data_IF_594592468582
#
_entry.id   IF_594592468582
#
_cell.length_a   1.000
_cell.length_b   1.000
_cell.length_c   1.000
_cell.angle_alpha   90.00
_cell.angle_beta   90.00
_cell.angle_gamma   90.00
#
_symmetry.space_group_name_H-M   'P 1'
#
loop_
_entity.id
_entity.type
_entity.pdbx_description
1 polymer ?
#
# COMPACT_ATOMS: atom_id res chain seq x y z
N UNK A 1 -126.97 16.31 12.09
CA UNK A 1 -125.48 17.33 11.59
C UNK A 1 -124.69 16.89 12.64
N UNK A 2 -124.66 15.57 12.86
CA UNK A 2 -124.38 15.11 14.37
C UNK A 2 -122.59 14.46 13.73
N UNK A 3 -122.31 13.91 13.02
CA UNK A 3 -121.01 13.50 12.28
C UNK A 3 -119.75 14.18 11.65
N UNK A 4 -120.17 15.43 11.46
CA UNK A 4 -119.51 16.30 11.03
C UNK A 4 -118.30 16.91 12.97
N UNK A 5 -119.08 16.93 13.82
CA UNK A 5 -118.77 17.21 15.14
C UNK A 5 -117.87 16.01 15.96
N UNK A 6 -118.35 15.10 15.65
CA UNK A 6 -117.66 13.85 16.01
C UNK A 6 -116.21 13.16 15.86
N UNK A 7 -116.35 14.00 14.40
CA UNK A 7 -114.42 13.81 13.84
C UNK A 7 -113.51 14.97 14.01
N UNK A 8 -114.43 16.11 14.57
CA UNK A 8 -113.33 17.38 15.25
C UNK A 8 -113.06 16.77 16.19
N UNK A 9 -114.15 16.07 17.19
CA UNK A 9 -113.16 15.44 18.65
C UNK A 9 -112.53 14.53 18.70
N UNK A 10 -112.52 13.71 17.98
CA UNK A 10 -111.54 12.23 17.82
C UNK A 10 -110.44 12.44 17.17
N UNK A 11 -110.02 13.86 16.64
CA UNK A 11 -108.53 14.59 16.59
C UNK A 11 -107.96 15.34 17.70
N UNK A 12 -108.74 15.52 18.66
CA UNK A 12 -108.32 16.81 19.83
C UNK A 12 -108.36 15.43 21.12
N UNK A 13 -108.20 14.61 20.81
CA UNK A 13 -108.08 13.47 22.09
C UNK A 13 -106.67 13.47 22.10
N UNK A 14 -106.03 14.01 22.19
CA UNK A 14 -104.74 13.78 23.18
C UNK A 14 -104.67 14.33 24.63
N UNK A 15 -104.82 12.87 25.41
CA UNK A 15 -104.96 12.75 26.62
C UNK A 15 -104.31 14.04 27.27
N UNK A 16 -104.72 14.77 27.70
CA UNK A 16 -103.86 16.08 28.38
C UNK A 16 -103.17 15.45 30.07
N UNK A 17 -103.03 13.99 30.07
CA UNK A 17 -102.69 13.50 31.62
C UNK A 17 -100.72 12.50 31.53
N UNK A 18 -100.26 12.93 30.40
CA UNK A 18 -99.12 12.16 30.08
C UNK A 18 -97.84 13.54 30.17
N UNK A 19 -97.64 13.64 31.54
CA UNK A 19 -97.22 15.19 31.59
C UNK A 19 -95.18 14.46 31.11
N UNK A 20 -95.17 14.68 29.81
CA UNK A 20 -93.78 14.39 29.57
C UNK A 20 -92.66 14.99 30.58
N UNK A 21 -92.38 14.46 31.30
CA UNK A 21 -91.05 14.95 32.08
C UNK A 21 -89.71 15.51 31.29
N UNK A 22 -89.71 16.96 30.96
CA UNK A 22 -88.64 17.09 29.66
C UNK A 22 -87.07 16.54 29.99
N UNK A 23 -86.86 16.53 31.84
CA UNK A 23 -85.87 15.68 32.36
C UNK A 23 -85.82 14.12 32.29
N UNK A 24 -86.96 13.47 32.29
CA UNK A 24 -86.74 12.27 32.34
C UNK A 24 -87.61 11.74 31.36
N UNK A 25 -86.91 10.87 30.17
CA UNK A 25 -87.39 10.12 29.42
C UNK A 25 -88.26 8.62 29.69
N UNK A 26 -89.22 8.36 29.09
CA UNK A 26 -90.14 7.35 29.61
C UNK A 26 -89.37 6.03 29.86
N UNK A 27 -89.63 5.37 31.03
CA UNK A 27 -88.53 4.20 31.15
C UNK A 27 -88.36 3.14 30.34
N UNK A 28 -89.56 3.11 29.05
CA UNK A 28 -88.90 1.85 28.25
C UNK A 28 -87.65 2.46 27.31
N UNK A 29 -88.05 3.99 27.25
CA UNK A 29 -86.79 4.33 26.43
C UNK A 29 -85.31 4.30 27.05
N UNK A 30 -85.07 4.20 28.33
CA UNK A 30 -83.75 3.60 28.61
C UNK A 30 -83.75 2.96 28.85
N UNK A 31 -84.81 1.87 28.49
CA UNK A 31 -84.51 0.51 28.56
C UNK A 31 -83.96 -0.29 27.45
N UNK A 32 -84.74 0.38 26.21
CA UNK A 32 -84.41 -0.36 24.91
C UNK A 32 -83.06 0.57 24.39
N UNK A 33 -83.06 1.60 24.77
CA UNK A 33 -81.78 2.88 24.16
C UNK A 33 -80.75 1.88 24.79
N UNK A 34 -81.02 1.66 26.35
CA UNK A 34 -79.73 1.34 27.39
C UNK A 34 -79.00 -0.11 26.23
N UNK A 35 -80.07 -0.92 26.25
CA UNK A 35 -80.00 -1.82 25.73
C UNK A 35 -79.17 -2.17 24.42
N UNK A 36 -79.74 -0.91 23.64
CA UNK A 36 -79.13 -1.02 22.34
C UNK A 36 -78.01 -0.85 22.16
N UNK A 37 -77.54 0.35 23.46
CA UNK A 37 -76.05 1.11 23.61
C UNK A 37 -75.13 -0.02 23.41
N UNK A 38 -75.35 -1.15 24.48
CA UNK A 38 -74.49 -1.88 25.38
C UNK A 38 -74.12 -3.14 24.64
N UNK A 39 -75.10 -3.21 23.64
CA UNK A 39 -75.21 -4.06 22.27
C UNK A 39 -73.94 -3.79 21.21
N UNK A 40 -74.02 -2.12 21.10
CA UNK A 40 -73.20 -1.32 19.60
C UNK A 40 -71.84 -1.31 21.07
N UNK A 41 -72.22 -1.41 22.00
CA UNK A 41 -70.74 -1.39 23.33
C UNK A 41 -70.06 -2.70 23.08
N UNK A 42 -70.77 -3.91 22.96
CA UNK A 42 -70.29 -4.94 23.39
C UNK A 42 -69.61 -5.64 21.75
N UNK A 43 -70.38 -4.85 20.66
CA UNK A 43 -70.05 -5.33 19.27
C UNK A 43 -68.89 -4.40 19.00
N UNK A 44 -68.81 -2.76 19.47
CA UNK A 44 -67.17 -2.22 19.05
C UNK A 44 -65.77 -2.72 20.20
N UNK A 45 -66.58 -3.38 21.22
CA UNK A 45 -65.34 -3.99 22.22
C UNK A 45 -64.36 -5.18 21.75
N UNK A 46 -65.46 -5.95 21.22
CA UNK A 46 -65.23 -7.37 20.72
C UNK A 46 -64.53 -6.95 19.25
N UNK A 47 -64.45 -5.83 18.22
CA UNK A 47 -64.02 -6.12 17.15
C UNK A 47 -63.16 -4.94 17.13
N UNK A 48 -62.90 -3.94 18.24
CA UNK A 48 -62.12 -2.87 18.27
C UNK A 48 -61.01 -3.20 19.21
N UNK A 49 -61.27 -3.88 20.27
CA UNK A 49 -60.17 -4.31 21.07
C UNK A 49 -58.77 -5.01 20.47
N UNK A 50 -58.90 -6.68 19.22
CA UNK A 50 -58.49 -6.56 18.83
C UNK A 50 -56.67 -6.42 18.06
N UNK A 51 -57.81 -5.11 17.50
CA UNK A 51 -57.06 -3.61 16.64
C UNK A 51 -56.31 -3.20 17.05
N UNK A 52 -56.85 -3.13 18.56
CA UNK A 52 -55.93 -1.96 19.51
C UNK A 52 -54.84 -2.90 19.74
N UNK A 53 -54.94 -3.94 20.58
CA UNK A 53 -53.86 -5.09 20.82
C UNK A 53 -52.91 -5.13 19.89
N UNK A 54 -53.48 -5.78 18.92
CA UNK A 54 -52.29 -5.47 17.26
C UNK A 54 -51.46 -4.01 17.03
N UNK A 55 -52.03 -3.27 17.39
CA UNK A 55 -51.53 -2.14 16.71
C UNK A 55 -50.25 -1.67 18.14
N UNK A 56 -50.64 -1.96 19.64
CA UNK A 56 -50.13 -1.69 20.04
C UNK A 56 -48.90 -3.04 20.45
N UNK A 57 -49.24 -4.29 19.84
CA UNK A 57 -47.97 -5.46 19.90
C UNK A 57 -47.09 -4.66 18.43
N UNK A 58 -47.34 -4.19 17.61
CA UNK A 58 -46.53 -4.29 16.12
C UNK A 58 -45.73 -3.06 16.97
N UNK A 59 -46.21 -1.83 17.54
CA UNK A 59 -45.46 -0.80 17.64
C UNK A 59 -44.14 -1.17 18.87
N UNK A 60 -44.42 -1.93 19.64
CA UNK A 60 -43.38 -2.63 20.52
C UNK A 60 -42.43 -3.15 19.83
N UNK A 61 -43.07 -4.20 19.36
CA UNK A 61 -42.15 -5.37 18.28
C UNK A 61 -41.32 -4.29 17.32
N UNK A 62 -41.55 -3.02 16.49
CA UNK A 62 -41.19 -2.56 15.66
C UNK A 62 -39.80 -1.59 16.67
N UNK A 63 -40.17 -1.05 18.12
CA UNK A 63 -39.05 -0.46 18.83
C UNK A 63 -38.42 -1.33 19.20
N UNK A 64 -38.65 -2.58 19.80
CA UNK A 64 -37.63 -3.55 20.64
C UNK A 64 -36.60 -3.88 19.37
N UNK A 65 -37.48 -4.35 18.30
CA UNK A 65 -36.08 -4.29 16.97
C UNK A 65 -35.25 -3.16 16.26
N UNK A 66 -36.33 -2.32 16.84
CA UNK A 66 -35.19 -0.54 16.17
C UNK A 66 -33.82 -0.47 17.58
N UNK A 67 -34.09 -0.73 18.74
CA UNK A 67 -32.88 -0.77 20.09
C UNK A 67 -32.14 -1.90 19.47
N UNK A 68 -32.93 -3.36 19.36
CA UNK A 68 -31.94 -4.51 18.92
C UNK A 68 -31.13 -4.02 18.02
N UNK A 69 -31.28 -3.19 16.52
CA UNK A 69 -30.47 -3.33 15.54
C UNK A 69 -29.73 -1.99 15.48
N UNK A 70 -30.43 -1.10 16.69
CA UNK A 70 -28.82 -0.28 16.98
C UNK A 70 -28.19 -0.54 18.22
N UNK A 71 -28.52 -1.49 19.13
CA UNK A 71 -27.73 -2.07 19.78
C UNK A 71 -26.59 -2.96 18.86
N UNK A 72 -27.20 -3.48 18.05
CA UNK A 72 -25.95 -4.53 17.25
C UNK A 72 -25.31 -3.63 16.12
N UNK A 73 -25.41 -2.63 15.64
CA UNK A 73 -24.68 -1.78 15.43
C UNK A 73 -23.81 -0.99 15.87
N UNK A 74 -23.84 -0.72 17.10
CA UNK A 74 -23.50 0.11 18.06
C UNK A 74 -22.52 -0.45 18.48
N UNK A 75 -22.40 -2.42 18.96
CA UNK A 75 -21.73 -3.24 18.81
C UNK A 75 -20.66 -3.81 17.57
N UNK A 76 -21.21 -3.91 16.65
CA UNK A 76 -20.17 -3.90 15.24
C UNK A 76 -19.31 -2.46 15.32
N UNK A 77 -20.03 -1.42 15.18
CA UNK A 77 -19.31 -0.38 15.29
C UNK A 77 -17.85 -0.19 15.67
N UNK A 78 -18.35 -0.50 17.32
CA UNK A 78 -17.36 -1.07 18.74
C UNK A 78 -15.88 -1.56 18.06
N UNK A 79 -16.52 -2.96 17.75
CA UNK A 79 -15.60 -3.85 17.31
C UNK A 79 -14.87 -4.08 15.73
N UNK A 80 -15.32 -3.15 14.95
CA UNK A 80 -14.61 -2.47 13.81
C UNK A 80 -13.93 -1.74 14.24
N UNK A 81 -13.82 -0.35 15.30
CA UNK A 81 -13.12 0.27 15.66
C UNK A 81 -12.12 -0.09 16.21
N UNK A 82 -12.48 -1.29 17.03
CA UNK A 82 -10.85 -2.05 17.31
C UNK A 82 -10.04 -2.76 16.47
N UNK A 83 -10.31 -3.42 15.27
CA UNK A 83 -9.74 -4.05 14.35
C UNK A 83 -9.20 -3.52 13.47
N UNK A 84 -9.90 -1.96 13.26
CA UNK A 84 -9.31 -1.09 12.49
C UNK A 84 -7.87 -0.22 13.47
N UNK A 85 -7.92 0.07 14.97
CA UNK A 85 -7.00 0.03 15.52
C UNK A 85 -5.95 -1.21 15.64
N UNK A 86 -6.00 -2.10 15.78
CA UNK A 86 -5.48 -3.19 15.97
C UNK A 86 -4.40 -3.40 14.70
N UNK A 87 -5.37 -3.27 13.76
CA UNK A 87 -4.51 -3.33 12.24
C UNK A 87 -3.56 -2.19 12.16
N UNK A 88 -3.94 -1.11 12.06
CA UNK A 88 -2.98 0.47 12.30
C UNK A 88 -1.55 -0.20 13.06
N UNK A 89 -2.08 -0.72 14.32
CA UNK A 89 -0.77 -0.87 15.50
C UNK A 89 0.25 -2.13 14.75
N UNK A 90 -0.05 -3.19 14.37
CA UNK A 90 0.42 -4.04 13.78
C UNK A 90 0.84 -3.40 11.83
N UNK A 91 0.62 -2.72 11.39
CA UNK A 91 1.09 -1.69 10.34
C UNK A 91 2.32 -1.21 10.77
N UNK A 92 2.13 -0.25 12.02
CA UNK A 92 3.22 0.53 12.18
C UNK A 92 4.38 -0.14 12.74
N UNK A 93 4.48 -0.98 13.13
CA UNK A 93 5.08 -2.59 13.55
C UNK A 93 5.85 -3.39 12.82
N UNK A 94 4.64 -3.71 11.35
CA UNK A 94 5.88 -4.36 10.54
C UNK A 94 6.27 -3.21 9.49
N UNK A 95 6.01 -1.67 9.66
CA UNK A 95 6.89 -0.86 8.55
C UNK A 95 8.27 -0.55 9.70
N UNK A 96 8.25 -0.53 10.90
CA UNK A 96 8.78 -0.44 11.97
C UNK A 96 10.42 -1.91 11.41
N UNK A 97 10.18 -2.98 11.42
CA UNK A 97 10.65 -3.86 11.27
C UNK A 97 11.12 -4.35 9.58
N UNK A 98 10.48 -3.36 8.75
CA UNK A 98 10.90 -3.83 7.81
C UNK A 98 11.64 -2.40 7.24
N UNK A 99 11.83 -1.17 7.99
CA UNK A 99 12.87 -0.09 7.76
C UNK A 99 14.25 -0.46 8.99
N UNK A 100 13.83 -1.50 9.86
CA UNK A 100 15.16 -1.59 10.33
C UNK A 100 15.97 -3.08 9.25
N UNK A 101 14.73 -3.90 8.55
CA UNK A 101 15.74 -5.12 8.05
C UNK A 101 16.17 -4.16 6.50
N UNK A 102 15.93 -3.26 6.18
CA UNK A 102 16.33 -2.83 4.92
C UNK A 102 17.35 -1.74 5.35
N UNK A 103 17.67 -0.83 6.58
CA UNK A 103 18.82 -0.31 7.21
C UNK A 103 20.31 -1.74 7.63
N UNK A 104 20.07 -2.65 7.82
CA UNK A 104 20.81 -4.18 8.03
C UNK A 104 20.97 -4.48 6.91
N UNK A 105 20.22 -4.32 5.84
CA UNK A 105 20.78 -4.77 4.41
C UNK A 105 21.41 -3.85 3.54
N UNK A 106 20.94 -2.52 3.54
CA UNK A 106 21.85 -1.07 2.98
C UNK A 106 23.57 -1.12 3.95
N UNK A 107 23.31 -1.43 5.00
CA UNK A 107 25.19 -1.24 5.58
C UNK A 107 26.12 -3.12 5.38
N UNK A 108 24.90 -3.83 5.49
CA UNK A 108 25.42 -4.76 4.56
C UNK A 108 25.94 -4.72 3.24
N UNK A 109 25.54 -4.29 2.33
CA UNK A 109 25.54 -3.82 0.93
C UNK A 109 27.11 -2.78 0.57
N UNK A 110 26.76 -1.70 1.64
CA UNK A 110 27.70 -1.01 1.83
C UNK A 110 29.16 -1.87 2.00
N UNK A 111 29.24 -2.56 3.15
CA UNK A 111 30.13 -3.25 3.76
C UNK A 111 30.83 -3.97 2.48
N UNK A 112 30.22 -5.00 1.78
CA UNK A 112 30.51 -5.91 0.89
C UNK A 112 31.12 -4.59 -0.37
N UNK A 113 30.07 -3.74 -0.70
CA UNK A 113 30.62 -2.81 -1.83
C UNK A 113 32.19 -2.31 -1.68
N UNK A 114 32.18 -1.70 -0.43
CA UNK A 114 33.44 -1.42 0.23
C UNK A 114 34.55 -2.26 0.05
N UNK A 115 34.79 -3.82 0.32
CA UNK A 115 35.55 -4.66 0.40
C UNK A 115 35.77 -5.21 -0.90
N UNK A 116 34.94 -5.02 -1.51
CA UNK A 116 34.70 -5.41 -3.53
C UNK A 116 36.16 -4.30 -3.81
N UNK A 117 35.43 -3.10 -3.91
CA UNK A 117 36.49 -2.11 -4.11
C UNK A 117 37.90 -1.98 -3.43
N UNK A 118 38.02 -2.40 -2.62
CA UNK A 118 39.61 -2.32 -1.74
C UNK A 118 40.30 -3.32 -2.69
N UNK A 119 39.53 -4.53 -2.65
CA UNK A 119 40.27 -5.63 -3.48
C UNK A 119 40.08 -5.36 -5.33
N UNK A 120 39.36 -4.54 -6.13
CA UNK A 120 39.44 -3.95 -7.32
C UNK A 120 40.46 -3.76 -7.58
N UNK A 121 40.70 -2.30 -6.51
CA UNK A 121 41.61 -1.17 -6.60
C UNK A 121 43.34 -1.81 -6.33
N UNK A 122 43.03 -3.12 -5.23
CA UNK A 122 44.49 -3.27 -4.80
C UNK A 122 44.76 -4.36 -6.20
N UNK A 123 44.09 -4.47 -7.25
CA UNK A 123 44.08 -5.75 -8.14
C UNK A 123 44.85 -4.52 -9.15
N UNK A 124 43.71 -3.45 -9.50
CA UNK A 124 44.29 -2.30 -10.15
C UNK A 124 45.23 -2.03 -10.20
N UNK A 125 45.89 -1.45 -9.00
CA UNK A 125 47.31 -1.00 -8.33
C UNK A 125 48.41 -2.00 -8.87
N UNK A 126 48.57 -3.20 -8.88
CA UNK A 126 49.07 -4.24 -8.63
C UNK A 126 49.88 -4.47 -10.09
N UNK A 127 48.31 -4.42 -11.11
CA UNK A 127 48.43 -4.48 -12.36
C UNK A 127 49.31 -3.23 -13.42
N UNK A 128 48.93 -2.11 -12.76
CA UNK A 128 49.17 -0.65 -13.38
C UNK A 128 51.15 -0.80 -12.80
N UNK A 129 51.11 -1.19 -11.57
CA UNK A 129 52.86 -1.06 -11.63
C UNK A 129 53.97 -2.32 -12.37
N UNK A 130 52.51 -3.29 -12.56
CA UNK A 130 53.65 -4.43 -13.48
C UNK A 130 53.56 -4.08 -15.29
N UNK A 131 52.64 -2.93 -15.25
CA UNK A 131 52.62 -2.66 -16.68
C UNK A 131 54.36 -1.28 -16.71
N UNK A 132 53.73 -0.54 -15.55
CA UNK A 132 54.41 0.27 -15.43
C UNK A 132 56.16 -0.24 -15.28
N UNK A 133 56.30 -1.26 -14.88
CA UNK A 133 57.68 -2.41 -15.12
C UNK A 133 57.97 -2.75 -16.35
N UNK A 134 56.97 -3.34 -17.18
CA UNK A 134 57.08 -3.56 -18.44
C UNK A 134 57.58 -2.59 -19.62
N UNK A 135 56.86 -1.58 -19.28
CA UNK A 135 57.16 0.07 -20.32
C UNK A 135 58.90 0.40 -20.00
N UNK A 136 59.07 0.00 -18.52
CA UNK A 136 60.74 0.47 -18.41
C UNK A 136 61.71 0.10 -18.87
N UNK A 137 61.40 -1.24 -18.82
CA UNK A 137 61.81 -2.02 -19.63
C UNK A 137 62.27 -2.31 -20.84
N UNK A 138 61.02 -2.15 -21.63
CA UNK A 138 61.35 -1.90 -22.79
C UNK A 138 61.79 -0.35 -23.64
N UNK A 139 61.86 0.40 -22.78
CA UNK A 139 62.44 1.84 -23.10
C UNK A 139 63.88 1.70 -22.75
N UNK A 140 64.02 0.73 -21.26
CA UNK A 140 65.86 0.56 -21.34
C UNK A 140 66.73 0.31 -22.87
N UNK A 141 65.44 -1.03 -23.31
CA UNK A 141 65.97 -1.94 -24.21
C UNK A 141 65.90 -1.28 -25.59
N UNK A 142 65.23 -0.42 -25.82
CA UNK A 142 64.85 0.77 -27.12
C UNK A 142 66.57 1.77 -26.80
N UNK A 143 66.08 2.36 -25.38
CA UNK A 143 67.20 3.18 -25.44
C UNK A 143 68.84 2.63 -25.46
N UNK A 144 69.24 1.54 -25.52
CA UNK A 144 70.32 0.59 -25.09
C UNK A 144 70.73 0.50 -26.69
N UNK A 145 69.34 -0.04 -27.74
CA UNK A 145 69.11 -0.30 -28.99
C UNK A 145 69.80 1.13 -30.00
N UNK A 146 69.38 2.17 -29.42
CA UNK A 146 69.77 3.63 -30.28
C UNK A 146 71.07 3.74 -29.62
N UNK A 147 71.69 3.66 -28.46
CA UNK A 147 72.70 4.09 -28.17
C UNK A 147 73.83 3.34 -28.65
N UNK A 148 73.82 2.13 -28.85
CA UNK A 148 74.44 1.14 -29.57
C UNK A 148 74.32 1.50 -31.28
N UNK A 149 73.22 1.78 -31.71
CA UNK A 149 73.46 2.52 -32.92
C UNK A 149 74.37 3.61 -33.42
N UNK A 150 73.84 4.51 -32.37
CA UNK A 150 74.90 5.87 -32.30
C UNK A 150 76.07 5.71 -31.97
N UNK A 151 76.91 5.03 -31.45
CA UNK A 151 78.16 4.40 -30.81
C UNK A 151 78.96 3.88 -32.05
N UNK A 152 77.76 2.89 -32.73
CA UNK A 152 78.72 2.27 -33.91
C UNK A 152 79.05 3.36 -35.18
N UNK A 153 77.64 4.66 -35.27
CA UNK A 153 78.06 5.42 -36.14
C UNK A 153 79.12 6.34 -36.01
N UNK A 154 79.64 6.36 -34.69
CA UNK A 154 80.27 7.32 -34.19
C UNK A 154 81.95 6.80 -34.26
N UNK A 155 82.04 5.53 -33.95
CA UNK A 155 83.06 4.69 -34.24
C UNK A 155 83.41 4.88 -35.87
N UNK A 156 82.30 4.02 -36.56
CA UNK A 156 82.46 4.30 -37.75
C UNK A 156 82.98 5.59 -38.61
N UNK A 157 82.57 6.52 -37.79
CA UNK A 157 83.40 8.09 -38.37
C UNK A 157 84.94 8.31 -38.12
N UNK A 158 85.00 8.04 -36.84
CA UNK A 158 86.40 8.30 -36.31
C UNK A 158 87.46 7.01 -36.64
N UNK A 159 86.68 5.89 -36.69
CA UNK A 159 88.19 5.29 -37.59
C UNK A 159 88.36 5.30 -38.92
N UNK A 160 87.12 6.11 -39.93
CA UNK A 160 87.55 6.79 -40.95
C UNK A 160 88.50 8.12 -40.93
N UNK A 161 88.45 8.85 -40.03
CA UNK A 161 89.14 10.08 -40.03
C UNK A 161 90.81 9.62 -39.67
N UNK A 162 90.80 8.32 -38.81
CA UNK A 162 92.06 7.89 -37.91
C UNK A 162 92.81 6.68 -39.06
N UNK A 163 92.46 6.37 -40.27
CA UNK A 163 93.10 5.10 -41.29
C UNK A 163 93.95 6.26 -42.09
N UNK A 164 95.65 6.10 -41.34
CA UNK A 164 96.87 6.62 -42.27
C UNK A 164 97.28 5.55 -43.17
N UNK A 165 98.08 5.91 -44.44
CA UNK A 165 98.76 4.67 -45.25
C UNK A 165 99.45 3.96 -44.57
N UNK A 166 100.15 4.04 -43.36
CA UNK A 166 100.95 3.14 -42.19
C UNK A 166 100.06 2.55 -41.90
N UNK A 167 98.66 2.58 -40.75
CA UNK A 167 97.98 1.44 -40.25
C UNK A 167 97.35 1.00 -41.27
N UNK A 168 96.90 1.29 -42.62
CA UNK A 168 96.32 0.30 -43.44
C UNK A 168 97.29 -0.83 -43.90
N UNK A 169 98.79 -0.67 -44.21
CA UNK A 169 99.60 -1.64 -43.91
C UNK A 169 99.42 -2.78 -42.97
N UNK A 170 99.99 -2.12 -41.66
CA UNK A 170 99.84 -2.64 -40.50
C UNK A 170 98.78 -3.86 -40.49
N UNK A 171 97.20 -3.09 -40.38
CA UNK A 171 96.25 -4.05 -40.72
C UNK A 171 96.22 -5.22 -41.57
N UNK A 172 96.53 -5.04 -42.70
CA UNK A 172 97.03 -5.90 -43.76
C UNK A 172 97.78 -6.77 -43.51
N UNK A 173 99.01 -6.81 -42.62
CA UNK A 173 99.92 -7.58 -42.38
C UNK A 173 99.77 -8.50 -41.05
N UNK A 174 98.86 -7.78 -40.61
CA UNK A 174 98.23 -8.61 -39.12
C UNK A 174 97.02 -9.42 -39.53
N UNK A 175 96.14 -9.23 -40.50
CA UNK A 175 95.53 -9.83 -41.15
C UNK A 175 96.15 -11.24 -41.89
N UNK A 176 96.33 -11.10 -42.60
CA UNK A 176 97.69 -11.78 -43.24
C UNK A 176 97.97 -12.48 -42.32
N UNK A 177 98.66 -12.60 -41.53
CA UNK A 177 98.92 -13.06 -39.98
C UNK A 177 98.11 -13.94 -39.55
N UNK A 178 96.84 -13.24 -39.23
CA UNK A 178 95.77 -14.24 -38.18
C UNK A 178 95.14 -15.03 -39.29
N UNK A 179 95.17 -15.35 -40.33
CA UNK A 179 94.53 -15.76 -41.29
C UNK A 179 95.66 -17.05 -41.94
N UNK A 180 96.87 -16.49 -41.77
CA UNK A 180 97.51 -17.57 -42.20
C UNK A 180 98.12 -18.34 -40.97
N UNK A 181 97.82 -17.94 -39.92
CA UNK A 181 98.02 -18.87 -38.87
C UNK A 181 96.64 -19.66 -38.27
N UNK A 182 95.70 -19.19 -38.81
CA UNK A 182 94.50 -19.96 -38.81
C UNK A 182 94.40 -21.23 -39.94
N UNK A 183 95.21 -21.00 -41.16
CA UNK A 183 95.30 -22.12 -42.19
C UNK A 183 96.30 -22.86 -42.13
N UNK A 184 96.83 -23.19 -41.05
CA UNK A 184 98.08 -24.19 -40.67
C UNK A 184 96.82 -25.51 -40.50
N UNK A 185 97.11 -26.95 -41.06
CA UNK A 185 96.46 -27.93 -40.21
C UNK A 185 96.40 -28.16 -39.36
#
# INVERSE_FOLDING_TARGET
MSAAMMIASSIAAEDPSQSHHWLWPEGYEILYGGLASLIVFALLYWKAWPLVKRGLANRTERVQKELDDASTARTENEAESARIRQALGDIDAERQRLFAEADTQAEALLADGRRRLDAEVADLEAKAQADIAAAGDRSNDELRHEIVQLAGAAADRVAVESLDDATQQELIESFISRVGAGARP
#
